data_IF_266891747435
#
_entry.id   IF_266891747435
#
_cell.length_a   1.000
_cell.length_b   1.000
_cell.length_c   1.000
_cell.angle_alpha   90.00
_cell.angle_beta   90.00
_cell.angle_gamma   90.00
#
_symmetry.space_group_name_H-M   'P 1'
#
loop_
_entity.id
_entity.type
_entity.pdbx_description
1 polymer ?
#
# COMPACT_ATOMS: atom_id res chain seq x y z
N UNK A 1 4.35 -6.58 4.66
CA UNK A 1 3.23 -5.87 4.71
C UNK A 1 2.60 -5.77 3.07
N UNK A 2 3.13 -5.52 1.82
CA UNK A 2 2.56 -5.63 0.51
C UNK A 2 2.78 -7.03 0.32
N UNK A 3 3.85 -8.05 0.95
CA UNK A 3 3.76 -9.68 0.26
C UNK A 3 2.00 -10.20 0.97
N UNK A 4 1.63 -9.61 1.67
CA UNK A 4 0.50 -10.17 2.57
C UNK A 4 -0.77 -9.79 1.66
N UNK A 5 -0.53 -8.50 1.46
CA UNK A 5 -1.32 -8.00 0.50
C UNK A 5 -1.70 -8.71 -1.16
N UNK A 6 -0.59 -8.84 -1.76
CA UNK A 6 -0.48 -9.75 -2.96
C UNK A 6 -1.23 -11.24 -2.28
N UNK A 7 -0.83 -11.79 -1.69
CA UNK A 7 -1.11 -12.97 -1.08
C UNK A 7 -2.43 -13.25 -1.26
N UNK A 8 -3.14 -12.44 -0.37
CA UNK A 8 -4.89 -11.79 0.05
C UNK A 8 -5.42 -11.54 -1.42
N UNK A 9 -4.66 -11.03 -2.23
CA UNK A 9 -5.67 -10.85 -3.55
C UNK A 9 -5.23 -12.04 -4.35
N UNK A 10 -4.40 -12.92 -4.25
CA UNK A 10 -3.85 -14.43 -4.80
C UNK A 10 -4.97 -15.58 -4.67
N UNK A 11 -5.38 -15.23 -3.11
CA UNK A 11 -6.33 -15.82 -2.26
C UNK A 11 -7.91 -15.66 -2.65
N UNK A 12 -8.02 -14.56 -2.83
CA UNK A 12 -9.75 -13.85 -3.49
C UNK A 12 -9.56 -14.34 -4.99
N UNK A 13 -8.81 -14.16 -5.71
CA UNK A 13 -8.74 -14.45 -7.20
C UNK A 13 -8.85 -16.39 -7.32
N UNK A 14 -8.20 -17.08 -6.90
CA UNK A 14 -7.97 -18.54 -6.72
C UNK A 14 -9.75 -18.82 -6.38
N UNK A 15 -10.28 -18.04 -5.27
CA UNK A 15 -11.63 -18.15 -4.88
C UNK A 15 -11.52 -19.11 -4.03
N UNK A 16 -10.27 -19.13 -3.19
CA UNK A 16 -10.15 -19.30 -1.33
C UNK A 16 -10.92 -18.67 -0.42
N UNK A 17 -11.26 -17.50 -0.76
CA UNK A 17 -12.56 -16.85 -0.07
C UNK A 17 -13.92 -17.77 0.16
N UNK A 18 -14.25 -18.30 -1.25
CA UNK A 18 -16.00 -19.07 -0.98
C UNK A 18 -15.32 -20.15 -0.46
N UNK A 19 -14.24 -20.95 -0.12
CA UNK A 19 -14.18 -22.39 0.86
C UNK A 19 -14.03 -21.92 2.45
N UNK A 20 -14.24 -20.81 2.81
CA UNK A 20 -14.41 -20.03 4.19
C UNK A 20 -15.48 -19.88 4.62
N UNK A 21 -15.88 -19.94 5.95
CA UNK A 21 -17.37 -19.53 6.43
C UNK A 21 -17.32 -18.26 6.08
N UNK A 22 -18.37 -17.61 5.78
CA UNK A 22 -18.94 -16.25 5.78
C UNK A 22 -18.46 -14.76 6.69
N UNK A 23 -18.29 -15.24 8.10
CA UNK A 23 -17.73 -14.43 9.10
C UNK A 23 -15.83 -14.11 8.86
N UNK A 24 -15.57 -15.56 8.36
CA UNK A 24 -13.84 -15.19 7.78
C UNK A 24 -13.54 -14.74 6.18
N UNK A 25 -14.35 -15.00 5.60
CA UNK A 25 -14.23 -14.72 4.29
C UNK A 25 -14.58 -12.77 4.56
N UNK A 26 -15.67 -12.51 5.39
CA UNK A 26 -16.20 -10.48 4.97
C UNK A 26 -14.52 -10.39 5.72
N UNK A 27 -13.40 -10.94 6.76
CA UNK A 27 -12.61 -10.34 7.88
C UNK A 27 -12.09 -10.39 6.84
N UNK A 28 -11.29 -11.24 5.93
CA UNK A 28 -10.32 -11.27 4.66
C UNK A 28 -10.46 -10.11 3.74
N UNK A 29 -11.76 -9.61 3.28
CA UNK A 29 -12.22 -8.69 2.46
C UNK A 29 -11.92 -7.33 2.77
N UNK A 30 -12.17 -7.23 3.93
CA UNK A 30 -12.20 -5.90 4.95
C UNK A 30 -10.26 -5.92 5.17
N UNK A 31 -9.59 -6.35 5.24
CA UNK A 31 -8.31 -6.59 5.52
C UNK A 31 -7.83 -6.57 3.99
N UNK A 32 -7.69 -7.17 2.92
CA UNK A 32 -7.87 -6.82 1.73
C UNK A 32 -8.14 -5.20 1.65
N UNK A 33 -8.91 -4.77 1.64
CA UNK A 33 -9.71 -3.06 1.42
C UNK A 33 -8.78 -2.28 2.54
N UNK A 34 -8.40 -2.57 3.35
CA UNK A 34 -7.27 -1.62 4.05
C UNK A 34 -6.28 -1.81 3.78
N UNK A 35 -5.85 -2.54 3.04
CA UNK A 35 -4.16 -3.06 3.01
C UNK A 35 -4.32 -2.10 1.45
N UNK A 36 -4.92 -2.60 0.51
CA UNK A 36 -5.41 -2.01 -0.94
C UNK A 36 -5.24 -0.48 -0.57
N UNK A 37 -5.88 0.01 0.28
CA UNK A 37 -6.37 1.63 0.57
C UNK A 37 -4.83 2.23 1.06
N UNK A 38 -4.43 1.56 1.78
CA UNK A 38 -3.11 2.05 2.88
C UNK A 38 -1.31 1.65 2.07
N UNK A 39 -1.48 0.60 0.98
CA UNK A 39 -0.11 0.33 0.34
C UNK A 39 -0.15 0.05 -1.35
N UNK A 40 -1.63 0.19 -2.19
CA UNK A 40 -1.94 -0.06 -3.43
C UNK A 40 -0.90 0.87 -4.22
N UNK A 41 -0.62 2.27 -3.74
CA UNK A 41 0.18 2.80 -4.51
C UNK A 41 1.88 2.65 -4.70
N UNK A 42 2.25 2.09 -3.99
CA UNK A 42 3.43 1.24 -3.68
C UNK A 42 3.81 -0.02 -4.51
N UNK A 43 2.33 -0.74 -4.67
CA UNK A 43 2.52 -2.36 -4.73
C UNK A 43 3.31 -2.55 -5.41
N UNK A 44 3.52 -2.07 -6.47
CA UNK A 44 4.46 -2.17 -7.87
C UNK A 44 5.41 -1.50 -7.65
N UNK A 45 5.84 -0.69 -6.21
CA UNK A 45 6.97 -0.45 -6.55
C UNK A 45 8.25 -1.10 -6.49
N UNK A 46 9.24 -1.55 -7.19
CA UNK A 46 10.08 -2.70 -7.56
C UNK A 46 11.64 -2.08 -6.08
N UNK A 47 11.33 -0.94 -5.71
CA UNK A 47 12.34 -0.29 -4.83
C UNK A 47 12.23 1.08 -4.27
N UNK A 48 13.14 1.58 -3.81
CA UNK A 48 13.13 3.49 -3.56
C UNK A 48 12.66 4.14 -4.59
N UNK A 49 12.23 5.07 -4.90
CA UNK A 49 11.58 5.97 -6.08
C UNK A 49 13.25 6.83 -5.89
N UNK A 50 13.19 7.13 -7.65
CA UNK A 50 14.59 8.47 -7.98
C UNK A 50 13.69 9.51 -7.60
N UNK A 51 12.63 10.37 -7.32
CA UNK A 51 12.20 11.25 -6.91
C UNK A 51 11.10 11.55 -6.56
N UNK A 52 10.30 12.11 -5.52
CA UNK A 52 9.18 12.17 -4.75
C UNK A 52 8.42 13.64 -4.83
N UNK A 53 7.21 13.29 -5.70
CA UNK A 53 5.95 14.51 -5.87
C UNK A 53 5.49 14.64 -5.05
N UNK A 54 5.25 15.75 -4.07
CA UNK A 54 4.45 15.72 -2.71
C UNK A 54 3.36 17.35 -3.32
N UNK A 55 2.25 16.68 -2.60
CA UNK A 55 1.13 18.07 -3.16
C UNK A 55 0.99 18.58 -1.59
N UNK A 56 1.04 19.64 -1.48
CA UNK A 56 0.43 19.98 -0.08
C UNK A 56 1.97 19.45 0.70
N UNK A 57 2.75 20.59 0.73
CA UNK A 57 3.99 20.35 1.90
C UNK A 57 3.88 20.32 3.18
N UNK A 58 2.78 21.60 4.00
CA UNK A 58 2.28 21.24 4.66
C UNK A 58 2.06 20.36 5.68
N UNK A 59 0.86 19.54 5.18
CA UNK A 59 0.44 18.64 5.64
C UNK A 59 1.33 17.09 5.44
N UNK A 60 2.10 16.93 3.89
CA UNK A 60 2.56 15.99 4.14
C UNK A 60 4.30 16.11 4.42
N UNK A 61 4.49 16.75 5.73
CA UNK A 61 5.71 17.16 6.27
C UNK A 61 6.53 15.88 6.58
N UNK A 62 5.85 14.24 6.69
CA UNK A 62 6.82 12.63 7.37
C UNK A 62 7.38 12.84 6.01
N UNK A 63 6.67 12.71 4.68
CA UNK A 63 7.31 12.25 3.56
C UNK A 63 8.79 12.78 2.90
N UNK A 64 8.36 14.46 3.39
CA UNK A 64 9.26 15.37 3.08
C UNK A 64 10.61 14.87 4.11
N UNK A 65 9.86 14.86 5.10
CA UNK A 65 11.48 14.28 6.02
C UNK A 65 12.29 12.60 5.80
N UNK A 66 11.30 11.99 5.62
CA UNK A 66 11.64 11.00 5.14
C UNK A 66 12.43 10.71 3.95
N UNK A 67 12.07 11.16 2.60
CA UNK A 67 12.50 11.33 1.66
C UNK A 67 13.81 11.70 1.97
N UNK A 68 14.28 13.17 2.12
CA UNK A 68 15.62 14.00 2.91
C UNK A 68 16.23 12.94 3.36
N UNK A 69 16.22 12.01 4.64
CA UNK A 69 16.71 11.08 5.28
C UNK A 69 17.38 9.93 4.23
N UNK A 70 16.60 9.84 3.21
CA UNK A 70 17.16 8.75 2.05
C UNK A 70 17.42 9.33 1.19
N UNK A 71 17.80 11.12 0.75
CA UNK A 71 18.41 11.16 -0.06
C UNK A 71 17.80 11.25 -1.58
N UNK A 72 16.67 10.87 -1.33
CA UNK A 72 15.57 11.22 -2.78
C UNK A 72 14.96 12.49 -2.86
N UNK A 73 15.04 12.89 -3.92
CA UNK A 73 14.77 14.56 -4.45
C UNK A 73 13.52 14.83 -4.31
N UNK A 74 12.58 15.99 -3.85
CA UNK A 74 11.36 16.01 -3.72
C UNK A 74 11.17 17.50 -4.30
N UNK A 75 10.05 17.26 -4.65
CA UNK A 75 9.39 17.99 -6.06
C UNK A 75 7.94 18.80 -5.23
N UNK A 76 7.70 19.61 -4.92
CA UNK A 76 6.22 20.39 -4.25
C UNK A 76 5.49 20.86 -4.68
N UNK A 77 4.33 21.13 -4.54
CA UNK A 77 3.46 21.97 -4.83
C UNK A 77 2.58 22.35 -3.94
#
# INVERSE_FOLDING_TARGET
>A
SIKRLRELEVQAEDGTFAKLTKKEALMRTRDLEKLDRSLGGIKDMGGLPDALFVIDVDHERIAITEANKLGIPVIGV
#
